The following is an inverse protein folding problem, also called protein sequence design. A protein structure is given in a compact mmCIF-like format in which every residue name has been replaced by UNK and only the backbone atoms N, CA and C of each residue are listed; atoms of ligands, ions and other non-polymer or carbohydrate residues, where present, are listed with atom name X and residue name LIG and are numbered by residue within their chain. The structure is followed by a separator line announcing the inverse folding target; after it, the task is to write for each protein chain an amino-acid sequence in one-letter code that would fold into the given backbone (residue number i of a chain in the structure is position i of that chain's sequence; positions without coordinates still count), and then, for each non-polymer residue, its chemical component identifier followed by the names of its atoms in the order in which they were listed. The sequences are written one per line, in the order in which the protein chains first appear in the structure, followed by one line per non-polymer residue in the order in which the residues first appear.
data_IF_499203395963
#
_entry.id   IF_499203395963
#
_cell.length_a   1.000
_cell.length_b   1.000
_cell.length_c   1.000
_cell.angle_alpha   90.00
_cell.angle_beta   90.00
_cell.angle_gamma   90.00
#
_symmetry.space_group_name_H-M   'P 1'
#
loop_
_entity.id
_entity.type
_entity.pdbx_description
1 polymer ?
#
# COMPACT_ATOMS: atom_id res chain seq x y z
N UNK A 1 14.69 -70.45 -19.48
CA UNK A 1 15.41 -69.79 -18.67
C UNK A 1 15.00 -70.30 -17.25
N UNK A 2 15.83 -69.99 -15.81
CA UNK A 2 15.90 -70.77 -14.53
C UNK A 2 15.33 -69.87 -14.09
N UNK A 3 13.99 -70.85 -13.40
CA UNK A 3 13.42 -70.41 -11.78
C UNK A 3 14.40 -69.61 -11.00
N UNK A 4 14.19 -68.59 -9.92
CA UNK A 4 13.40 -68.84 -8.46
C UNK A 4 12.89 -67.25 -7.87
N UNK A 5 12.29 -67.48 -6.64
CA UNK A 5 11.73 -67.22 -5.32
C UNK A 5 12.75 -66.68 -4.59
N UNK A 6 11.88 -65.51 -4.20
CA UNK A 6 11.96 -65.24 -2.67
C UNK A 6 13.02 -65.28 -1.47
N UNK A 7 13.83 -64.15 -1.31
CA UNK A 7 14.59 -63.38 0.12
C UNK A 7 15.62 -62.48 -0.14
N UNK A 8 15.01 -61.43 0.93
CA UNK A 8 15.45 -61.14 1.65
C UNK A 8 16.81 -60.72 2.65
N UNK A 9 17.24 -59.19 2.37
CA UNK A 9 18.57 -58.67 3.18
C UNK A 9 18.13 -57.59 3.56
N UNK A 10 17.87 -57.68 4.80
CA UNK A 10 18.18 -56.32 5.85
C UNK A 10 19.41 -56.30 6.36
N UNK A 11 20.02 -55.15 6.03
CA UNK A 11 21.20 -54.52 6.77
C UNK A 11 20.93 -53.01 6.46
N UNK A 12 20.77 -52.53 7.60
CA UNK A 12 21.02 -51.30 8.29
C UNK A 12 22.55 -50.64 8.02
N UNK A 13 21.85 -49.06 7.41
CA UNK A 13 23.06 -48.51 7.40
C UNK A 13 22.75 -47.03 8.40
N UNK A 14 22.88 -47.04 9.63
CA UNK A 14 22.61 -45.86 10.52
C UNK A 14 23.58 -44.68 10.33
N UNK A 15 22.55 -43.30 10.58
CA UNK A 15 23.08 -42.39 11.15
C UNK A 15 23.74 -41.55 9.94
N UNK A 16 23.01 -39.98 9.30
CA UNK A 16 23.69 -38.85 10.19
C UNK A 16 22.51 -38.00 9.20
N UNK A 17 22.29 -36.65 10.14
CA UNK A 17 21.56 -35.50 10.28
C UNK A 17 19.85 -35.45 9.65
N UNK A 18 19.36 -35.34 10.83
CA UNK A 18 18.28 -34.55 10.94
C UNK A 18 18.45 -32.93 11.23
N UNK A 19 18.72 -32.70 9.95
CA UNK A 19 18.59 -31.29 10.07
C UNK A 19 17.40 -30.52 10.57
N UNK A 20 17.44 -30.07 11.59
CA UNK A 20 16.32 -29.19 12.22
C UNK A 20 16.39 -27.89 10.99
N UNK A 21 14.89 -28.31 9.94
CA UNK A 21 14.30 -27.61 9.49
C UNK A 21 13.71 -26.11 10.64
N UNK A 22 14.82 -25.28 10.72
CA UNK A 22 14.12 -23.45 10.90
C UNK A 22 12.68 -23.15 10.21
N UNK A 23 12.01 -23.99 10.53
CA UNK A 23 11.01 -23.50 9.83
C UNK A 23 10.51 -21.90 10.43
N UNK A 24 11.12 -20.79 9.82
CA UNK A 24 11.48 -19.94 9.80
C UNK A 24 9.26 -18.99 9.74
N UNK A 25 8.70 -19.25 10.79
CA UNK A 25 7.10 -18.75 10.51
C UNK A 25 7.13 -17.81 9.35
N UNK A 26 6.82 -18.08 8.06
CA UNK A 26 6.77 -17.75 7.27
C UNK A 26 5.68 -16.81 7.02
N UNK A 27 5.87 -15.23 8.15
CA UNK A 27 4.18 -14.53 8.13
C UNK A 27 3.43 -14.32 6.88
N UNK A 28 2.43 -15.04 7.22
CA UNK A 28 1.52 -14.73 6.04
C UNK A 28 1.26 -13.78 5.85
N UNK A 29 1.62 -13.26 3.94
CA UNK A 29 1.46 -11.68 3.83
C UNK A 29 0.15 -11.94 3.55
N UNK A 30 -0.33 -10.90 4.52
CA UNK A 30 -2.16 -10.61 4.20
C UNK A 30 -2.65 -9.81 3.24
N UNK A 31 -3.38 -10.83 2.37
CA UNK A 31 -4.18 -10.58 1.17
C UNK A 31 -4.08 -9.13 0.66
N UNK A 32 -3.58 -8.86 -0.82
CA UNK A 32 -4.21 -7.34 -1.43
C UNK A 32 -5.38 -6.55 -0.31
N UNK A 33 -4.95 -5.08 0.29
CA UNK A 33 -5.95 -4.64 0.73
C UNK A 33 -6.37 -3.66 0.04
N UNK A 34 -7.77 -3.00 -0.28
CA UNK A 34 -8.00 -2.61 -1.60
C UNK A 34 -8.98 -1.04 -0.30
N UNK A 35 -8.28 0.22 0.07
CA UNK A 35 -8.80 1.11 0.17
C UNK A 35 -9.96 1.85 -0.52
N UNK A 36 -9.34 2.35 -1.68
CA UNK A 36 -10.00 2.97 -2.54
C UNK A 36 -10.17 2.58 -3.93
N UNK A 37 -11.34 1.73 -4.59
CA UNK A 37 -11.29 2.08 -6.24
C UNK A 37 -12.70 2.28 -6.99
N UNK A 38 -12.70 3.06 -7.34
CA UNK A 38 -14.29 4.03 -7.86
C UNK A 38 -15.17 3.85 -6.83
N UNK A 39 -14.48 4.45 -5.37
CA UNK A 39 -15.50 4.05 -4.28
C UNK A 39 -14.70 3.66 -3.14
N UNK A 40 -15.08 4.13 -1.69
CA UNK A 40 -14.82 3.73 -0.62
C UNK A 40 -14.86 2.40 -0.63
N UNK A 41 -13.87 1.48 0.11
CA UNK A 41 -14.14 0.53 0.39
C UNK A 41 -14.81 0.39 1.79
N UNK A 42 -14.96 -0.96 2.46
CA UNK A 42 -15.95 -1.25 3.72
C UNK A 42 -14.36 -0.80 4.61
N UNK A 43 -14.53 -0.80 5.99
CA UNK A 43 -13.34 -0.17 6.84
C UNK A 43 -12.75 1.02 6.62
N UNK A 44 -12.80 1.68 5.40
CA UNK A 44 -12.02 3.08 5.25
C UNK A 44 -12.74 3.77 4.97
N UNK A 45 -12.59 5.30 5.40
CA UNK A 45 -12.99 6.71 4.85
C UNK A 45 -11.89 7.85 4.64
N UNK A 46 -12.50 8.96 4.02
CA UNK A 46 -11.69 9.93 3.80
C UNK A 46 -12.07 10.56 5.13
N UNK A 47 -10.72 11.37 5.36
CA UNK A 47 -10.71 12.41 6.45
C UNK A 47 -9.05 13.81 6.09
N UNK A 48 -9.07 14.18 6.83
CA UNK A 48 -8.69 15.80 6.40
C UNK A 48 -9.08 16.46 6.56
N UNK A 49 -8.24 17.98 5.72
CA UNK A 49 -8.81 19.06 5.92
C UNK A 49 -9.23 19.69 4.29
N UNK A 50 -8.28 18.90 3.47
CA UNK A 50 -8.69 19.15 1.92
C UNK A 50 -10.22 19.26 1.25
N UNK A 51 -10.60 19.89 0.59
CA UNK A 51 -11.40 19.97 -0.56
C UNK A 51 -12.01 18.38 -0.68
N UNK A 52 -12.98 17.49 -0.99
CA UNK A 52 -12.83 16.32 -1.81
C UNK A 52 -13.90 16.28 -2.36
N UNK A 53 -14.15 15.42 -3.40
CA UNK A 53 -15.68 15.03 -3.73
C UNK A 53 -15.09 13.20 -4.00
N UNK A 54 -15.55 12.63 -3.64
CA UNK A 54 -15.46 11.21 -3.88
C UNK A 54 -16.22 10.72 -5.71
N UNK A 55 -15.55 9.52 -5.71
CA UNK A 55 -15.97 9.05 -6.72
C UNK A 55 -16.79 10.05 -7.81
N UNK A 56 -16.30 10.74 -8.21
CA UNK A 56 -15.90 11.81 -9.61
C UNK A 56 -15.87 11.18 -10.97
N UNK A 57 -17.10 10.97 -11.90
CA UNK A 57 -16.46 10.45 -13.00
C UNK A 57 -15.18 11.05 -13.74
N UNK A 58 -14.53 10.47 -14.30
CA UNK A 58 -13.34 11.03 -14.47
C UNK A 58 -12.89 9.23 -15.95
N UNK A 59 -12.97 9.81 -17.27
CA UNK A 59 -12.55 8.63 -18.25
C UNK A 59 -13.77 7.53 -17.75
N UNK A 60 -13.08 6.70 -17.85
CA UNK A 60 -13.78 5.76 -17.10
C UNK A 60 -13.36 4.92 -16.11
N UNK A 61 -13.07 6.04 -14.84
CA UNK A 61 -12.77 5.34 -13.26
C UNK A 61 -13.62 6.60 -12.43
N UNK A 62 -13.91 6.64 -11.22
CA UNK A 62 -14.58 7.34 -10.61
C UNK A 62 -13.71 7.45 -9.20
N UNK A 63 -12.48 8.35 -9.63
CA UNK A 63 -11.68 8.62 -8.46
C UNK A 63 -11.97 9.95 -7.24
N UNK A 64 -11.33 10.13 -6.16
CA UNK A 64 -11.66 11.56 -5.17
C UNK A 64 -10.25 12.08 -6.23
N UNK A 65 -11.62 13.80 -6.45
CA UNK A 65 -11.05 14.72 -6.68
C UNK A 65 -10.51 15.57 -5.60
N UNK A 66 -9.52 16.20 -5.28
CA UNK A 66 -8.97 16.78 -4.22
C UNK A 66 -8.46 18.07 -4.65
N UNK A 67 -8.77 19.34 -4.18
CA UNK A 67 -8.15 20.40 -3.77
C UNK A 67 -7.35 20.71 -2.76
N UNK A 68 -6.07 21.31 -2.72
CA UNK A 68 -5.05 21.62 -1.25
C UNK A 68 -4.77 23.01 -1.45
N UNK A 69 -5.48 23.46 -0.35
CA UNK A 69 -4.85 24.75 0.55
C UNK A 69 -3.22 24.77 0.77
N UNK A 70 -2.59 25.68 0.95
CA UNK A 70 -1.47 25.60 1.51
C UNK A 70 -1.02 24.61 2.88
N UNK A 71 -0.62 23.66 3.21
CA UNK A 71 0.05 23.21 3.95
C UNK A 71 -1.35 22.25 4.15
N UNK A 72 -2.27 21.62 3.03
CA UNK A 72 -3.27 20.82 3.55
C UNK A 72 -3.16 19.40 3.52
N UNK A 73 -3.83 19.09 4.37
CA UNK A 73 -3.67 17.23 4.18
C UNK A 73 -5.24 16.51 4.07
N UNK A 74 -5.02 15.44 3.27
CA UNK A 74 -6.10 14.32 3.03
C UNK A 74 -5.86 13.36 3.11
N UNK A 75 -6.59 12.44 3.57
CA UNK A 75 -6.57 11.25 4.13
C UNK A 75 -7.18 9.91 3.69
N UNK A 76 -7.00 8.64 3.23
CA UNK A 76 -7.47 7.46 3.56
C UNK A 76 -7.08 6.85 5.20
N UNK A 77 -8.29 6.82 5.65
CA UNK A 77 -8.15 6.03 7.10
C UNK A 77 -8.92 5.11 7.37
N UNK A 78 -8.46 4.01 8.57
CA UNK A 78 -8.94 2.90 8.95
C UNK A 78 -9.47 2.61 10.21
N UNK A 79 -10.10 2.10 10.92
CA UNK A 79 -10.07 1.64 11.93
C UNK A 79 -9.50 0.81 12.71
N UNK A 80 -9.10 -0.20 11.50
CA UNK A 80 -7.74 -1.51 11.71
C UNK A 80 -6.46 -0.45 11.78
N UNK A 81 -5.49 -1.05 12.88
CA UNK A 81 -4.09 -0.51 13.21
C UNK A 81 -3.63 -2.15 11.99
N UNK A 82 -3.20 -1.57 10.80
CA UNK A 82 -2.30 -2.26 9.68
C UNK A 82 -1.09 -2.39 10.65
N UNK A 83 -0.25 -3.88 10.15
CA UNK A 83 1.34 -3.43 10.31
C UNK A 83 1.65 -3.41 8.98
N UNK A 84 2.41 -2.43 9.09
CA UNK A 84 3.57 -2.41 8.05
C UNK A 84 4.19 -3.21 7.25
N UNK A 85 4.79 -4.67 8.35
CA UNK A 85 5.69 -5.43 7.68
C UNK A 85 4.97 -6.65 6.74
N UNK A 86 3.33 -6.30 7.10
CA UNK A 86 2.23 -7.03 6.44
C UNK A 86 1.88 -7.05 5.02
N UNK A 87 2.73 -5.65 4.53
CA UNK A 87 2.53 -5.69 3.25
C UNK A 87 4.16 -4.68 2.29
N UNK A 88 4.29 -5.18 1.35
CA UNK A 88 5.60 -4.52 0.30
C UNK A 88 5.20 -3.09 -0.27
N UNK A 89 4.38 -3.03 -0.61
CA UNK A 89 3.75 -2.29 -1.54
C UNK A 89 2.36 -0.95 -1.02
N UNK A 90 2.36 0.36 -1.08
CA UNK A 90 1.14 0.99 -1.20
C UNK A 90 1.04 1.38 -2.87
N UNK A 91 0.11 1.34 -3.83
CA UNK A 91 0.00 1.43 -4.79
C UNK A 91 -0.92 2.24 -4.95
N UNK A 92 -1.03 3.68 -5.57
CA UNK A 92 -1.85 4.53 -5.72
C UNK A 92 -2.21 5.05 -7.44
N UNK A 93 -3.11 5.58 -8.27
CA UNK A 93 -2.75 6.01 -9.17
C UNK A 93 -2.99 7.94 -9.06
N UNK A 94 -2.37 8.61 -9.55
CA UNK A 94 -2.90 9.95 -9.48
C UNK A 94 -2.96 10.98 -10.91
N UNK A 95 -3.84 11.01 -11.08
CA UNK A 95 -3.75 12.20 -11.91
C UNK A 95 -3.99 13.78 -12.08
N UNK A 96 -2.71 14.00 -12.99
CA UNK A 96 -2.47 15.62 -12.65
C UNK A 96 -3.84 16.51 -12.95
N UNK A 97 -4.89 16.66 -13.28
CA UNK A 97 -5.94 17.02 -13.46
C UNK A 97 -5.95 18.33 -14.85
N UNK A 98 -6.49 19.16 -15.59
CA UNK A 98 -6.16 20.06 -16.57
C UNK A 98 -4.80 21.08 -16.18
N UNK A 99 -4.04 20.83 -15.10
CA UNK A 99 -3.13 21.85 -14.65
C UNK A 99 -1.89 20.90 -14.81
N UNK A 100 -1.67 19.98 -13.98
CA UNK A 100 -1.26 19.00 -13.35
C UNK A 100 -0.10 19.90 -12.57
N UNK A 101 1.53 19.77 -12.57
CA UNK A 101 2.32 20.40 -11.49
C UNK A 101 1.96 19.94 -10.25
N UNK A 102 1.14 19.07 -9.38
CA UNK A 102 0.75 19.05 -7.78
C UNK A 102 2.01 18.20 -7.81
N UNK A 103 2.54 18.58 -6.80
CA UNK A 103 3.22 17.88 -5.64
C UNK A 103 2.90 17.98 -4.29
N UNK A 104 2.37 16.40 -3.97
CA UNK A 104 1.86 16.31 -2.59
C UNK A 104 2.85 15.00 -2.05
N UNK A 105 3.05 15.14 -0.85
CA UNK A 105 3.65 14.04 -0.09
C UNK A 105 2.94 12.88 0.49
N UNK A 106 3.31 11.74 0.23
CA UNK A 106 2.72 10.41 0.50
C UNK A 106 3.86 10.32 1.98
N UNK A 107 2.69 10.04 3.59
CA UNK A 107 2.92 9.25 4.21
C UNK A 107 2.35 8.43 4.74
N UNK A 108 2.57 7.66 6.21
CA UNK A 108 1.81 7.09 6.95
C UNK A 108 1.54 7.62 7.92
N UNK A 109 0.64 7.00 8.81
CA UNK A 109 0.04 7.92 10.24
C UNK A 109 -0.53 6.76 11.46
N UNK A 110 -0.21 6.81 12.94
CA UNK A 110 -0.57 6.05 13.47
C UNK A 110 -1.22 6.51 14.62
N UNK A 111 -2.70 7.11 14.27
CA UNK A 111 -3.73 8.23 14.63
C UNK A 111 -3.05 9.52 14.77
N UNK A 112 -2.40 10.29 15.40
CA UNK A 112 -2.17 11.87 15.29
C UNK A 112 -0.58 12.05 14.93
N UNK A 113 0.30 10.34 15.15
CA UNK A 113 1.47 11.03 14.85
C UNK A 113 1.82 10.53 13.64
N UNK A 114 2.31 11.35 12.39
CA UNK A 114 3.33 10.70 11.62
C UNK A 114 4.25 10.69 11.62
N UNK A 115 4.82 9.22 10.20
CA UNK A 115 5.62 8.91 10.39
C UNK A 115 6.47 10.08 9.45
N UNK A 116 7.93 10.27 10.06
CA UNK A 116 8.89 11.00 9.69
C UNK A 116 9.18 10.76 7.72
N UNK A 117 9.07 9.46 7.26
CA UNK A 117 9.65 9.60 5.82
C UNK A 117 8.58 9.84 5.12
N UNK A 118 8.49 10.42 3.76
CA UNK A 118 7.69 10.57 2.85
C UNK A 118 8.34 10.13 1.57
N UNK A 119 7.07 10.04 0.77
CA UNK A 119 7.85 9.70 -0.87
C UNK A 119 6.85 11.39 -1.45
N UNK A 120 7.73 11.74 -1.94
CA UNK A 120 7.00 12.74 -3.23
C UNK A 120 5.88 12.42 -4.42
N UNK A 121 4.58 12.45 -4.06
CA UNK A 121 3.84 12.19 -5.45
C UNK A 121 3.84 13.47 -6.79
N UNK A 122 3.79 13.08 -7.99
CA UNK A 122 3.75 14.31 -8.72
C UNK A 122 2.19 14.02 -10.10
N UNK A 123 1.60 14.95 -9.98
CA UNK A 123 0.61 14.81 -10.78
C UNK A 123 1.32 15.83 -12.55
N UNK A 124 1.23 14.73 -13.04
CA UNK A 124 0.88 15.13 -14.43
C UNK A 124 0.07 15.59 -15.48
N UNK A 125 0.01 16.38 -15.90
CA UNK A 125 -1.24 16.94 -16.49
C UNK A 125 -1.94 16.04 -17.97
N UNK A 126 -3.31 15.74 -17.32
CA UNK A 126 -4.43 15.07 -18.46
C UNK A 126 -3.35 14.16 -18.23
N UNK A 127 -3.06 13.00 -17.42
CA UNK A 127 -2.26 11.44 -17.70
C UNK A 127 -2.20 11.33 -16.10
N UNK A 128 -2.79 9.66 -16.19
CA UNK A 128 -2.65 9.33 -14.74
C UNK A 128 -1.22 8.49 -14.71
N UNK A 129 -0.92 8.46 -13.51
CA UNK A 129 0.37 8.08 -13.25
C UNK A 129 0.37 6.84 -12.18
N UNK A 130 1.05 6.27 -12.40
CA UNK A 130 1.20 4.69 -11.33
C UNK A 130 2.37 5.27 -10.52
N UNK A 131 1.72 4.58 -9.27
CA UNK A 131 3.29 4.93 -7.75
C UNK A 131 2.97 3.80 -6.98
N UNK A 132 4.20 2.66 -7.21
CA UNK A 132 4.02 1.49 -6.46
C UNK A 132 5.45 1.98 -5.24
N UNK A 133 4.80 2.38 -4.19
CA UNK A 133 5.79 3.08 -3.10
C UNK A 133 6.25 1.40 -2.38
N UNK A 134 7.31 1.38 -2.07
CA UNK A 134 7.95 -0.01 -1.29
C UNK A 134 7.21 0.41 0.32
N UNK A 135 6.68 -0.34 1.20
CA UNK A 135 6.24 0.25 2.63
C UNK A 135 7.32 0.89 3.42
N UNK A 136 8.58 -0.25 3.00
CA UNK A 136 10.32 0.57 3.58
C UNK A 136 10.69 1.29 3.25
N UNK A 137 9.96 2.62 2.93
CA UNK A 137 10.79 3.85 1.87
C UNK A 137 9.76 4.56 2.75
N UNK A 138 8.59 4.30 3.36
CA UNK A 138 7.94 5.08 4.22
C UNK A 138 8.21 4.42 5.96
N UNK A 139 9.20 3.87 5.59
CA UNK A 139 10.32 4.06 7.19
C UNK A 139 8.76 3.50 8.62
N UNK A 140 8.04 2.68 8.26
CA UNK A 140 6.79 2.19 8.74
C UNK A 140 7.23 0.64 9.92
N UNK A 141 9.00 -0.21 9.61
CA UNK A 141 9.17 -1.15 9.97
C UNK A 141 9.39 -1.42 11.11
N UNK A 142 8.59 -2.12 11.66
CA UNK A 142 7.89 -2.69 12.68
C UNK A 142 6.85 -1.78 13.33
N UNK A 143 6.45 -0.64 12.77
CA UNK A 143 5.29 -0.01 13.22
C UNK A 143 4.14 -0.82 12.75
N UNK A 144 3.00 0.32 13.29
CA UNK A 144 1.66 0.03 12.66
C UNK A 144 1.18 1.48 11.86
N UNK A 145 0.14 1.24 11.61
CA UNK A 145 -0.50 2.87 10.80
C UNK A 145 -2.02 2.16 10.38
N UNK A 146 -2.68 3.74 10.44
CA UNK A 146 -4.11 3.53 10.26
C UNK A 146 -4.89 4.11 9.50
N UNK A 147 -3.21 4.92 8.91
CA UNK A 147 -3.68 6.23 8.15
C UNK A 147 -2.91 6.58 6.45
N UNK A 148 -3.34 6.58 5.62
CA UNK A 148 -2.69 7.09 4.42
C UNK A 148 -2.13 8.19 4.14
N UNK A 149 -1.65 9.53 4.09
CA UNK A 149 -2.13 10.95 4.47
C UNK A 149 -1.42 11.46 2.74
N UNK A 150 -1.83 12.40 2.64
CA UNK A 150 -1.46 12.96 1.27
C UNK A 150 -1.29 14.42 2.16
N UNK A 151 0.31 15.44 1.77
CA UNK A 151 0.07 16.64 2.21
C UNK A 151 0.65 17.58 1.12
N UNK A 152 -0.16 18.59 1.23
CA UNK A 152 0.58 19.76 0.51
C UNK A 152 1.57 20.14 1.26
N UNK A 153 2.83 20.28 0.70
CA UNK A 153 4.02 20.78 1.82
C UNK A 153 4.71 21.84 1.49
N UNK A 154 3.58 22.90 0.70
CA UNK A 154 4.01 24.39 0.32
C UNK A 154 3.18 25.29 0.77
N UNK A 155 3.65 26.22 1.21
CA UNK A 155 2.80 28.06 1.24
C UNK A 155 1.67 28.13 -0.26
N UNK A 156 1.50 27.15 -1.64
CA UNK A 156 0.82 27.33 -2.07
C UNK A 156 -0.52 26.73 -2.21
N UNK A 157 -1.41 27.19 -2.80
CA UNK A 157 -2.75 26.46 -3.54
C UNK A 157 -2.53 25.18 -4.17
N UNK A 158 -2.45 24.05 -4.34
CA UNK A 158 -2.68 23.02 -5.69
C UNK A 158 -3.98 23.25 -6.32
N UNK A 159 -3.85 23.28 -8.05
CA UNK A 159 -4.72 22.83 -8.12
C UNK A 159 -5.42 21.33 -8.39
N UNK A 160 -6.64 21.67 -8.84
CA UNK A 160 -7.57 19.70 -8.65
C UNK A 160 -6.76 18.96 -9.30
N UNK A 161 -6.73 17.71 -8.43
CA UNK A 161 -5.62 16.34 -8.65
C UNK A 161 -6.97 15.04 -8.46
N UNK A 162 -6.53 14.36 -9.19
CA UNK A 162 -7.00 13.05 -8.80
C UNK A 162 -6.43 11.73 -8.17
N UNK A 163 -7.21 11.04 -7.48
CA UNK A 163 -6.21 9.84 -6.88
C UNK A 163 -7.46 8.73 -6.60
N UNK A 164 -7.09 7.36 -7.13
CA UNK A 164 -7.93 6.21 -7.13
C UNK A 164 -6.56 5.06 -7.17
N UNK A 165 -7.16 3.63 -7.28
CA UNK A 165 -6.89 2.29 -6.74
C UNK A 165 -5.68 2.81 -5.69
N UNK A 166 -6.03 2.65 -4.12
CA UNK A 166 -5.41 3.32 -3.47
C UNK A 166 -5.44 1.41 -2.88
N UNK A 167 -4.10 0.75 -3.36
CA UNK A 167 -4.36 -0.41 -2.40
C UNK A 167 -2.84 -0.87 -1.39
N UNK A 168 -2.81 -1.68 -0.74
CA UNK A 168 -2.10 -1.90 0.27
C UNK A 168 -1.41 -3.38 0.15
N UNK A 169 -0.90 -3.91 -0.58
CA UNK A 169 -0.64 -5.32 -1.23
C UNK A 169 1.08 -5.73 -0.75
#
# INVERSE_FOLDING_TARGET
MKELTRKGFLAQGLASGLALMAAGVARAQKGPMLAYADGMKEGWWIGGWAKQTPAVPLEDQKPVEITMAAWNVFTFQTWQKLNGPDFKTLTLLVHGGPKGKQEVSLRLRLGEKAYESQVTLKGVKGKWVRYDVPIKDLKVKDGQFDTIELRNASAESLEPFYVNFVILQ
#
